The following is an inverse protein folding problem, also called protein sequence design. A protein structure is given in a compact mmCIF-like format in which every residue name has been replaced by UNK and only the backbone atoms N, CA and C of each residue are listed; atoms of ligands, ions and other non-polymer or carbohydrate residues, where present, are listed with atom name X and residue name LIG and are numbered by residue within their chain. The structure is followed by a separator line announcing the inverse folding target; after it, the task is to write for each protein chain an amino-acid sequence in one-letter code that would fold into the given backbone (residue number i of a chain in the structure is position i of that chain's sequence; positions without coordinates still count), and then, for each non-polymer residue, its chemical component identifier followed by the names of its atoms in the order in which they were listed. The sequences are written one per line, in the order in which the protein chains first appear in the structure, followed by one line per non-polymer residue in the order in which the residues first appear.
data_IF_480466104565
#
_entry.id   IF_480466104565
#
_cell.length_a   1.000
_cell.length_b   1.000
_cell.length_c   1.000
_cell.angle_alpha   90.00
_cell.angle_beta   90.00
_cell.angle_gamma   90.00
#
_symmetry.space_group_name_H-M   'P 1'
#
loop_
_entity.id
_entity.type
_entity.pdbx_description
1 polymer ?
2 non-polymer ?
3 non-polymer ?
4 water ?
#
# COMPACT_ATOMS: atom_id res chain seq x y z
N UNK A 18 -7.58 -14.83 -15.43
CA UNK A 18 -9.01 -14.69 -15.03
C UNK A 18 -9.15 -13.96 -13.70
N UNK A 19 -9.51 -12.68 -13.77
CA UNK A 19 -9.67 -11.86 -12.58
C UNK A 19 -8.38 -11.84 -11.77
N UNK A 20 -7.48 -10.89 -12.07
CA UNK A 20 -6.21 -10.79 -11.35
C UNK A 20 -6.38 -10.46 -9.87
N UNK A 21 -5.53 -11.04 -9.03
CA UNK A 21 -5.59 -10.81 -7.59
C UNK A 21 -4.77 -9.58 -7.21
N UNK A 22 -5.45 -8.57 -6.70
CA UNK A 22 -4.77 -7.35 -6.31
C UNK A 22 -4.83 -7.09 -4.82
N UNK A 23 -3.65 -6.93 -4.26
CA UNK A 23 -3.53 -6.67 -2.84
C UNK A 23 -3.35 -5.17 -2.69
N UNK A 24 -4.30 -4.54 -2.00
CA UNK A 24 -4.25 -3.09 -1.79
C UNK A 24 -3.91 -2.81 -0.33
N UNK A 25 -3.01 -1.86 -0.09
CA UNK A 25 -2.57 -1.56 1.26
C UNK A 25 -2.54 -0.10 1.63
N UNK A 26 -2.88 0.15 2.89
CA UNK A 26 -2.88 1.48 3.46
C UNK A 26 -1.92 1.58 4.66
N UNK A 27 -1.17 2.68 4.64
CA UNK A 27 -0.17 3.08 5.62
C UNK A 27 -0.76 4.24 6.40
N UNK A 28 -0.03 4.66 7.43
CA UNK A 28 -0.42 5.73 8.31
C UNK A 28 -0.45 7.16 7.81
N UNK A 29 -0.87 7.36 6.58
CA UNK A 29 -0.95 8.72 6.06
C UNK A 29 -2.40 9.16 6.18
N UNK A 30 -2.60 10.45 6.43
CA UNK A 30 -3.94 10.99 6.55
C UNK A 30 -4.69 10.66 5.24
N UNK A 31 -3.95 10.59 4.14
CA UNK A 31 -4.57 10.25 2.87
C UNK A 31 -5.33 8.91 2.94
N UNK A 32 -5.06 8.11 3.97
CA UNK A 32 -5.73 6.81 4.12
C UNK A 32 -7.26 6.95 4.17
N UNK A 33 -7.76 8.16 4.35
CA UNK A 33 -9.20 8.35 4.38
C UNK A 33 -9.84 8.02 3.01
N UNK A 34 -9.05 8.05 1.93
CA UNK A 34 -9.57 7.74 0.60
C UNK A 34 -9.32 6.29 0.21
N UNK A 35 -8.95 5.47 1.18
CA UNK A 35 -8.64 4.08 0.90
C UNK A 35 -9.86 3.27 0.46
N UNK A 36 -11.02 3.50 1.08
CA UNK A 36 -12.21 2.76 0.69
C UNK A 36 -12.55 3.00 -0.77
N UNK A 37 -12.47 4.26 -1.17
CA UNK A 37 -12.76 4.63 -2.52
C UNK A 37 -11.77 3.97 -3.47
N UNK A 38 -10.50 3.90 -3.06
CA UNK A 38 -9.47 3.27 -3.88
C UNK A 38 -9.80 1.81 -4.12
N UNK A 39 -10.31 1.13 -3.10
CA UNK A 39 -10.67 -0.27 -3.25
C UNK A 39 -11.79 -0.39 -4.27
N UNK A 40 -12.74 0.55 -4.21
CA UNK A 40 -13.86 0.57 -5.15
C UNK A 40 -13.39 0.65 -6.62
N UNK A 41 -12.36 1.44 -6.88
CA UNK A 41 -11.81 1.56 -8.24
C UNK A 41 -11.31 0.23 -8.81
N UNK A 42 -10.94 -0.72 -7.95
CA UNK A 42 -10.41 -1.99 -8.41
C UNK A 42 -11.34 -3.17 -8.39
N UNK A 43 -12.33 -3.11 -7.51
CA UNK A 43 -13.26 -4.21 -7.32
C UNK A 43 -13.85 -4.86 -8.57
N UNK A 44 -14.36 -4.07 -9.50
CA UNK A 44 -14.94 -4.66 -10.69
C UNK A 44 -13.90 -5.36 -11.58
N UNK A 45 -12.74 -4.73 -11.75
CA UNK A 45 -11.69 -5.28 -12.57
C UNK A 45 -10.95 -6.47 -11.95
N UNK A 46 -10.74 -6.43 -10.64
CA UNK A 46 -10.01 -7.51 -10.00
C UNK A 46 -10.56 -7.97 -8.68
N UNK A 47 -10.01 -9.07 -8.18
CA UNK A 47 -10.41 -9.60 -6.89
C UNK A 47 -9.50 -8.83 -5.93
N UNK A 48 -10.11 -8.10 -5.01
CA UNK A 48 -9.35 -7.29 -4.08
C UNK A 48 -9.36 -7.75 -2.63
N UNK A 49 -8.19 -7.64 -2.01
CA UNK A 49 -7.99 -7.96 -0.60
C UNK A 49 -7.20 -6.77 -0.06
N UNK A 50 -7.55 -6.30 1.13
CA UNK A 50 -6.86 -5.16 1.70
C UNK A 50 -6.03 -5.49 2.93
N UNK A 51 -4.95 -4.74 3.10
CA UNK A 51 -4.02 -4.87 4.22
C UNK A 51 -3.75 -3.46 4.72
N UNK A 52 -3.81 -3.29 6.04
CA UNK A 52 -3.60 -1.97 6.63
C UNK A 52 -2.72 -2.02 7.84
N UNK A 53 -2.06 -0.92 8.12
CA UNK A 53 -1.21 -0.83 9.29
C UNK A 53 -2.06 -0.30 10.44
N UNK A 54 -1.56 -0.48 11.65
CA UNK A 54 -2.25 -0.02 12.84
C UNK A 54 -2.57 1.48 12.73
N UNK A 55 -1.59 2.28 12.33
CA UNK A 55 -1.82 3.71 12.22
C UNK A 55 -2.81 4.12 11.15
N UNK A 56 -2.87 3.33 10.09
CA UNK A 56 -3.78 3.64 9.00
C UNK A 56 -5.20 3.54 9.54
N UNK A 57 -5.41 2.70 10.56
CA UNK A 57 -6.74 2.56 11.12
C UNK A 57 -7.24 3.85 11.78
N UNK A 58 -6.35 4.83 11.89
CA UNK A 58 -6.72 6.12 12.47
C UNK A 58 -7.47 6.99 11.45
N UNK A 59 -7.25 6.73 10.16
CA UNK A 59 -7.85 7.52 9.09
C UNK A 59 -8.79 6.71 8.20
N UNK A 60 -8.73 5.39 8.33
CA UNK A 60 -9.54 4.50 7.52
C UNK A 60 -10.88 4.19 8.13
N UNK A 61 -11.90 4.19 7.29
CA UNK A 61 -13.25 3.91 7.73
C UNK A 61 -13.72 2.60 7.11
N UNK A 62 -13.81 1.56 7.94
CA UNK A 62 -14.22 0.24 7.46
C UNK A 62 -15.48 0.26 6.61
N UNK A 63 -16.49 0.98 7.05
CA UNK A 63 -17.73 1.01 6.30
C UNK A 63 -17.61 1.69 4.92
N UNK A 64 -16.52 2.40 4.66
CA UNK A 64 -16.35 3.05 3.35
C UNK A 64 -15.75 2.10 2.31
N UNK A 65 -15.38 0.90 2.74
CA UNK A 65 -14.81 -0.05 1.81
C UNK A 65 -15.87 -0.95 1.21
N UNK A 66 -15.56 -1.53 0.05
CA UNK A 66 -16.50 -2.43 -0.62
C UNK A 66 -16.76 -3.62 0.30
N UNK A 67 -18.01 -4.05 0.41
CA UNK A 67 -18.33 -5.18 1.28
C UNK A 67 -17.58 -6.45 0.89
N UNK A 68 -17.36 -6.65 -0.41
CA UNK A 68 -16.65 -7.82 -0.91
C UNK A 68 -15.15 -7.82 -0.58
N UNK A 69 -14.66 -6.74 0.01
CA UNK A 69 -13.25 -6.65 0.31
C UNK A 69 -12.88 -7.13 1.71
N UNK A 70 -11.99 -8.11 1.77
CA UNK A 70 -11.55 -8.62 3.07
C UNK A 70 -10.40 -7.75 3.57
N UNK A 71 -10.51 -7.33 4.82
CA UNK A 71 -9.51 -6.48 5.44
C UNK A 71 -8.66 -7.28 6.41
N UNK A 72 -7.35 -7.23 6.20
CA UNK A 72 -6.42 -7.94 7.07
C UNK A 72 -5.61 -6.98 7.89
N UNK A 73 -5.45 -7.30 9.17
CA UNK A 73 -4.68 -6.47 10.10
C UNK A 73 -3.58 -7.36 10.68
N UNK A 74 -2.69 -6.76 11.45
CA UNK A 74 -1.60 -7.50 12.07
C UNK A 74 -2.12 -8.65 12.91
N UNK A 75 -3.25 -8.42 13.56
CA UNK A 75 -3.83 -9.44 14.40
C UNK A 75 -4.15 -10.72 13.62
N UNK A 76 -4.47 -10.57 12.35
CA UNK A 76 -4.78 -11.71 11.51
C UNK A 76 -3.52 -12.60 11.35
N UNK A 77 -2.33 -11.99 11.44
CA UNK A 77 -1.07 -12.73 11.37
C UNK A 77 -1.02 -13.71 12.53
N UNK A 78 -1.04 -13.16 13.74
CA UNK A 78 -0.98 -13.96 14.97
C UNK A 78 -2.30 -14.59 15.33
N UNK A 79 -2.98 -15.14 14.34
CA UNK A 79 -4.26 -15.77 14.59
C UNK A 79 -4.44 -16.93 13.65
N UNK A 80 -3.93 -16.77 12.43
CA UNK A 80 -4.04 -17.81 11.43
C UNK A 80 -2.98 -18.86 11.70
N UNK A 81 -2.23 -18.66 12.78
CA UNK A 81 -1.17 -19.60 13.14
C UNK A 81 -1.12 -19.84 14.64
N UNK A 82 -1.23 -21.10 15.05
CA UNK A 82 -1.20 -21.47 16.47
C UNK A 82 -0.06 -22.45 16.70
N UNK A 83 0.08 -23.38 15.76
CA UNK A 83 1.11 -24.40 15.82
C UNK A 83 1.67 -24.65 14.43
N UNK A 84 2.85 -25.25 14.38
CA UNK A 84 3.50 -25.55 13.12
C UNK A 84 2.49 -26.20 12.19
N UNK A 85 2.70 -26.04 10.89
CA UNK A 85 1.77 -26.62 9.94
C UNK A 85 0.68 -25.65 9.50
N UNK A 86 0.33 -24.70 10.36
CA UNK A 86 -0.69 -23.72 10.00
C UNK A 86 -0.10 -22.76 8.96
N UNK A 87 -0.97 -22.06 8.22
CA UNK A 87 -0.54 -21.10 7.18
C UNK A 87 0.06 -19.83 7.79
N UNK A 88 1.01 -19.25 7.08
CA UNK A 88 1.65 -18.01 7.51
C UNK A 88 1.02 -16.96 6.61
N UNK A 89 0.20 -16.10 7.19
CA UNK A 89 -0.51 -15.09 6.43
C UNK A 89 0.34 -14.20 5.53
N UNK A 90 1.41 -13.60 6.06
CA UNK A 90 2.18 -12.73 5.18
C UNK A 90 2.67 -13.51 3.94
N UNK A 91 2.95 -14.80 4.11
CA UNK A 91 3.38 -15.62 2.98
C UNK A 91 2.18 -16.00 2.12
N UNK A 92 1.08 -16.35 2.77
CA UNK A 92 -0.14 -16.70 2.07
C UNK A 92 -0.57 -15.53 1.17
N UNK A 93 -0.49 -14.30 1.68
CA UNK A 93 -0.92 -13.17 0.86
C UNK A 93 0.05 -12.87 -0.28
N UNK A 94 1.34 -13.01 -0.01
CA UNK A 94 2.37 -12.77 -1.01
C UNK A 94 2.19 -13.71 -2.20
N UNK A 95 1.83 -14.95 -1.90
CA UNK A 95 1.61 -15.95 -2.93
C UNK A 95 0.32 -15.69 -3.69
N UNK A 96 -0.76 -15.44 -2.95
CA UNK A 96 -2.08 -15.16 -3.53
C UNK A 96 -2.08 -14.00 -4.50
N UNK A 97 -1.44 -12.92 -4.09
CA UNK A 97 -1.41 -11.71 -4.89
C UNK A 97 -0.65 -11.73 -6.21
N UNK A 98 -1.22 -11.05 -7.21
CA UNK A 98 -0.56 -10.93 -8.50
C UNK A 98 0.14 -9.59 -8.49
N UNK A 99 -0.37 -8.65 -7.70
CA UNK A 99 0.24 -7.32 -7.60
C UNK A 99 -0.02 -6.70 -6.24
N UNK A 100 0.88 -5.82 -5.80
CA UNK A 100 0.69 -5.14 -4.53
C UNK A 100 0.71 -3.64 -4.74
N UNK A 101 -0.28 -2.99 -4.16
CA UNK A 101 -0.38 -1.55 -4.27
C UNK A 101 -0.52 -0.93 -2.88
N UNK A 102 0.42 -0.05 -2.53
CA UNK A 102 0.37 0.64 -1.25
C UNK A 102 0.02 2.08 -1.54
N UNK A 103 -1.17 2.45 -1.11
CA UNK A 103 -1.70 3.79 -1.33
C UNK A 103 -2.73 4.11 -0.24
N UNK A 104 -2.35 4.96 0.71
CA UNK A 104 -1.05 5.60 0.79
C UNK A 104 0.09 4.84 1.46
N UNK A 105 1.30 5.29 1.09
CA UNK A 105 2.57 4.82 1.60
C UNK A 105 3.05 6.01 2.43
N UNK A 106 3.19 5.80 3.74
CA UNK A 106 3.67 6.85 4.66
C UNK A 106 5.21 6.94 4.59
N UNK A 107 5.78 8.02 5.13
CA UNK A 107 7.23 8.16 5.13
C UNK A 107 7.81 7.10 6.06
N UNK A 108 7.05 6.77 7.10
CA UNK A 108 7.52 5.77 8.02
C UNK A 108 7.63 4.39 7.33
N UNK A 109 6.58 3.98 6.64
CA UNK A 109 6.63 2.68 6.00
C UNK A 109 7.68 2.65 4.85
N UNK A 110 7.82 3.78 4.16
CA UNK A 110 8.80 3.94 3.13
C UNK A 110 10.19 3.64 3.72
N UNK A 111 10.49 4.28 4.85
CA UNK A 111 11.75 4.04 5.51
C UNK A 111 11.93 2.60 6.00
N UNK A 112 10.85 1.94 6.39
CA UNK A 112 11.01 0.55 6.87
C UNK A 112 11.31 -0.38 5.70
N UNK A 113 10.71 -0.06 4.56
CA UNK A 113 10.90 -0.82 3.35
C UNK A 113 12.36 -0.65 2.94
N UNK A 114 12.81 0.59 2.87
CA UNK A 114 14.19 0.86 2.50
C UNK A 114 15.14 0.24 3.53
N UNK A 115 14.70 0.10 4.77
CA UNK A 115 15.58 -0.49 5.76
C UNK A 115 15.51 -2.01 5.92
N UNK A 116 14.74 -2.67 5.07
CA UNK A 116 14.61 -4.11 5.18
C UNK A 116 13.99 -4.51 6.50
N UNK A 117 13.11 -3.67 7.03
CA UNK A 117 12.49 -3.99 8.31
C UNK A 117 11.12 -4.62 8.09
N UNK A 118 10.64 -5.34 9.10
CA UNK A 118 9.33 -5.95 8.99
C UNK A 118 8.81 -6.25 10.38
N UNK A 119 8.01 -5.33 10.89
CA UNK A 119 7.48 -5.53 12.22
C UNK A 119 5.95 -5.56 12.21
N UNK A 120 5.35 -5.72 11.04
CA UNK A 120 3.91 -5.82 10.93
C UNK A 120 3.56 -6.57 9.68
N UNK A 121 2.27 -6.85 9.51
CA UNK A 121 1.80 -7.61 8.35
C UNK A 121 2.21 -7.03 7.00
N UNK A 122 1.99 -5.74 6.81
CA UNK A 122 2.33 -5.12 5.55
C UNK A 122 3.83 -5.20 5.25
N UNK A 123 4.66 -4.84 6.22
CA UNK A 123 6.10 -4.88 6.00
C UNK A 123 6.63 -6.29 5.86
N UNK A 124 5.98 -7.25 6.51
CA UNK A 124 6.45 -8.62 6.34
C UNK A 124 6.14 -9.07 4.92
N UNK A 125 4.98 -8.68 4.39
CA UNK A 125 4.65 -9.04 3.02
C UNK A 125 5.70 -8.43 2.08
N UNK A 126 6.04 -7.16 2.29
CA UNK A 126 7.03 -6.52 1.43
C UNK A 126 8.39 -7.21 1.52
N UNK A 127 8.78 -7.60 2.73
CA UNK A 127 10.06 -8.24 2.98
C UNK A 127 10.18 -9.60 2.31
N UNK A 128 9.03 -10.23 2.10
CA UNK A 128 9.00 -11.53 1.48
C UNK A 128 8.41 -11.45 0.09
N UNK A 129 8.32 -10.24 -0.44
CA UNK A 129 7.71 -10.05 -1.74
C UNK A 129 8.41 -10.67 -2.94
N UNK A 130 7.67 -11.45 -3.71
CA UNK A 130 8.23 -12.06 -4.92
C UNK A 130 8.29 -10.95 -5.98
N UNK A 131 9.45 -10.33 -6.12
CA UNK A 131 9.61 -9.24 -7.07
C UNK A 131 9.44 -9.57 -8.54
N UNK A 132 8.91 -10.75 -8.84
CA UNK A 132 8.63 -11.10 -10.22
C UNK A 132 7.26 -10.45 -10.42
N UNK A 133 6.58 -10.21 -9.31
CA UNK A 133 5.28 -9.58 -9.36
C UNK A 133 5.43 -8.09 -9.15
N UNK A 134 4.58 -7.30 -9.81
CA UNK A 134 4.67 -5.85 -9.66
C UNK A 134 4.22 -5.32 -8.28
N UNK A 135 4.90 -4.27 -7.82
CA UNK A 135 4.58 -3.63 -6.55
C UNK A 135 4.58 -2.13 -6.76
N UNK A 136 3.41 -1.53 -6.58
CA UNK A 136 3.29 -0.10 -6.76
C UNK A 136 3.08 0.62 -5.43
N UNK A 137 3.64 1.82 -5.33
CA UNK A 137 3.49 2.65 -4.14
C UNK A 137 3.09 4.08 -4.50
N UNK A 138 2.15 4.60 -3.73
CA UNK A 138 1.68 5.97 -3.90
C UNK A 138 1.97 6.71 -2.60
N UNK A 139 3.13 7.38 -2.52
CA UNK A 139 3.50 8.11 -1.31
C UNK A 139 2.56 9.25 -0.98
N UNK A 140 2.43 9.51 0.32
CA UNK A 140 1.58 10.59 0.81
C UNK A 140 2.17 11.09 2.12
N UNK A 141 2.48 12.38 2.15
CA UNK A 141 3.05 13.02 3.32
C UNK A 141 3.09 14.51 3.05
N UNK A 142 3.38 15.28 4.09
CA UNK A 142 3.50 16.72 4.00
C UNK A 142 4.68 17.04 3.09
N UNK A 143 4.66 18.25 2.52
CA UNK A 143 5.69 18.75 1.62
C UNK A 143 7.11 18.72 2.21
N UNK A 144 7.24 19.17 3.45
CA UNK A 144 8.56 19.18 4.08
C UNK A 144 9.10 17.77 4.24
N UNK A 145 8.22 16.85 4.61
CA UNK A 145 8.63 15.45 4.74
C UNK A 145 8.93 14.93 3.36
N UNK A 146 8.13 15.34 2.38
CA UNK A 146 8.37 14.86 1.04
C UNK A 146 9.66 15.49 0.49
N UNK A 147 9.86 16.78 0.76
CA UNK A 147 11.06 17.48 0.31
C UNK A 147 12.32 17.07 1.07
N UNK A 148 12.13 16.43 2.23
CA UNK A 148 13.24 15.97 3.04
C UNK A 148 14.11 15.05 2.20
N UNK A 149 15.44 15.14 2.37
CA UNK A 149 16.39 14.32 1.62
C UNK A 149 16.25 12.82 1.76
N UNK A 150 15.71 12.34 2.88
CA UNK A 150 15.57 10.89 3.02
C UNK A 150 14.57 10.32 2.02
N UNK A 151 13.54 11.10 1.72
CA UNK A 151 12.54 10.68 0.76
C UNK A 151 13.21 10.19 -0.53
N UNK A 152 13.99 11.06 -1.16
CA UNK A 152 14.67 10.70 -2.39
C UNK A 152 15.57 9.50 -2.16
N UNK A 153 16.26 9.49 -1.02
CA UNK A 153 17.14 8.38 -0.70
C UNK A 153 16.34 7.07 -0.74
N UNK A 154 15.21 7.05 -0.06
CA UNK A 154 14.38 5.85 -0.03
C UNK A 154 13.78 5.50 -1.40
N UNK A 155 13.35 6.52 -2.14
CA UNK A 155 12.78 6.29 -3.46
C UNK A 155 13.81 5.64 -4.36
N UNK A 156 15.05 6.07 -4.20
CA UNK A 156 16.12 5.54 -5.00
C UNK A 156 16.22 4.04 -4.71
N UNK A 157 16.10 3.69 -3.44
CA UNK A 157 16.19 2.29 -3.04
C UNK A 157 15.05 1.47 -3.62
N UNK A 158 13.84 2.01 -3.58
CA UNK A 158 12.71 1.27 -4.12
C UNK A 158 12.95 1.02 -5.61
N UNK A 159 13.47 2.03 -6.29
CA UNK A 159 13.76 1.87 -7.70
C UNK A 159 14.66 0.70 -7.95
N UNK A 160 15.71 0.58 -7.14
CA UNK A 160 16.65 -0.51 -7.30
C UNK A 160 15.93 -1.81 -7.10
N UNK A 161 15.05 -1.86 -6.11
CA UNK A 161 14.30 -3.10 -5.88
C UNK A 161 13.38 -3.39 -7.05
N UNK A 162 13.06 -2.36 -7.83
CA UNK A 162 12.17 -2.54 -8.96
C UNK A 162 10.73 -2.10 -8.71
N UNK A 163 10.48 -1.54 -7.52
CA UNK A 163 9.15 -1.06 -7.16
C UNK A 163 8.81 0.15 -8.02
N UNK A 164 7.55 0.27 -8.39
CA UNK A 164 7.09 1.37 -9.24
C UNK A 164 6.45 2.49 -8.45
N UNK A 165 7.01 3.67 -8.59
CA UNK A 165 6.52 4.84 -7.90
C UNK A 165 5.42 5.59 -8.66
N UNK A 166 4.34 5.93 -7.95
CA UNK A 166 3.24 6.70 -8.52
C UNK A 166 3.34 7.98 -7.70
N UNK A 167 4.08 8.96 -8.22
CA UNK A 167 4.31 10.26 -7.58
C UNK A 167 3.13 10.98 -6.98
N UNK A 168 3.39 11.73 -5.90
CA UNK A 168 2.34 12.49 -5.23
C UNK A 168 2.08 13.75 -6.07
N UNK A 169 0.93 14.36 -5.84
CA UNK A 169 0.52 15.55 -6.58
C UNK A 169 0.54 16.81 -5.73
N UNK A 170 0.34 17.96 -6.37
CA UNK A 170 0.32 19.23 -5.65
C UNK A 170 -1.11 19.64 -5.29
N UNK A 171 -1.59 19.20 -4.13
CA UNK A 171 -2.94 19.53 -3.68
C UNK A 171 -2.86 20.34 -2.39
N UNK A 172 -3.99 20.44 -1.70
CA UNK A 172 -4.06 21.17 -0.44
C UNK A 172 -3.89 20.12 0.67
N UNK A 173 -2.71 20.11 1.28
CA UNK A 173 -2.38 19.17 2.35
C UNK A 173 -3.25 19.32 3.59
N UNK A 174 -3.33 18.25 4.38
CA UNK A 174 -4.12 18.25 5.61
C UNK A 174 -3.59 19.32 6.58
N UNK A 175 -2.38 19.79 6.31
CA UNK A 175 -1.72 20.80 7.13
C UNK A 175 -2.05 22.25 6.71
N UNK A 176 -3.10 22.39 5.90
CA UNK A 176 -3.53 23.71 5.45
C UNK A 176 -2.82 24.27 4.24
N UNK A 177 -1.49 24.21 4.26
CA UNK A 177 -0.68 24.73 3.17
C UNK A 177 -1.01 24.03 1.84
N UNK A 178 -0.34 24.46 0.78
CA UNK A 178 -0.55 23.90 -0.55
C UNK A 178 0.79 23.61 -1.22
N UNK A 179 1.03 22.33 -1.51
CA UNK A 179 2.28 21.94 -2.15
C UNK A 179 2.32 20.48 -2.55
N UNK A 180 3.52 19.99 -2.84
CA UNK A 180 3.64 18.60 -3.24
C UNK A 180 3.52 17.66 -2.03
N UNK A 181 3.16 16.41 -2.27
CA UNK A 181 3.04 15.46 -1.17
C UNK A 181 1.69 14.78 -1.04
N UNK A 182 0.65 15.34 -1.66
CA UNK A 182 -0.67 14.71 -1.60
C UNK A 182 -0.59 13.41 -2.38
N UNK A 183 -1.36 12.43 -1.95
CA UNK A 183 -1.34 11.16 -2.64
C UNK A 183 -1.91 11.29 -4.05
N UNK A 184 -1.38 10.50 -4.98
CA UNK A 184 -1.87 10.48 -6.34
C UNK A 184 -3.38 10.20 -6.25
N UNK A 185 -4.16 10.58 -7.27
CA UNK A 185 -5.60 10.33 -7.24
C UNK A 185 -5.89 8.85 -7.50
N UNK A 186 -6.95 8.33 -6.87
CA UNK A 186 -7.26 6.92 -7.09
C UNK A 186 -7.35 6.50 -8.56
N UNK A 187 -8.02 7.31 -9.39
CA UNK A 187 -8.17 6.98 -10.81
C UNK A 187 -6.80 6.76 -11.48
N UNK A 188 -5.84 7.64 -11.19
CA UNK A 188 -4.52 7.48 -11.75
C UNK A 188 -3.88 6.20 -11.22
N UNK A 189 -3.98 5.98 -9.91
CA UNK A 189 -3.40 4.78 -9.35
C UNK A 189 -3.98 3.59 -10.09
N UNK A 190 -5.29 3.61 -10.26
CA UNK A 190 -5.97 2.53 -10.95
C UNK A 190 -5.52 2.36 -12.40
N UNK A 191 -5.57 3.43 -13.18
CA UNK A 191 -5.16 3.31 -14.58
C UNK A 191 -3.69 2.90 -14.68
N UNK A 192 -2.83 3.38 -13.78
CA UNK A 192 -1.43 3.01 -13.86
C UNK A 192 -1.28 1.51 -13.70
N UNK A 193 -1.94 0.95 -12.70
CA UNK A 193 -1.81 -0.48 -12.49
C UNK A 193 -2.45 -1.27 -13.62
N UNK A 194 -3.56 -0.77 -14.13
CA UNK A 194 -4.26 -1.45 -15.21
C UNK A 194 -3.44 -1.43 -16.51
N UNK A 195 -2.91 -0.28 -16.89
CA UNK A 195 -2.14 -0.20 -18.12
C UNK A 195 -0.95 -1.14 -18.11
N UNK A 196 -0.27 -1.23 -16.98
CA UNK A 196 0.89 -2.10 -16.86
C UNK A 196 0.48 -3.55 -17.02
N UNK A 197 -0.55 -3.96 -16.30
CA UNK A 197 -1.00 -5.33 -16.35
C UNK A 197 -1.32 -5.80 -17.76
N UNK A 198 -2.08 -4.99 -18.49
CA UNK A 198 -2.47 -5.33 -19.85
C UNK A 198 -1.33 -5.18 -20.84
N UNK A 199 -0.10 -5.09 -20.33
CA UNK A 199 1.07 -4.96 -21.19
C UNK A 199 1.94 -6.22 -21.13
X LIG B 1 0.03 16.15 5.97
X LIG B 1 0.02 15.20 5.01
X LIG B 1 -0.82 15.16 3.96
X LIG B 1 -0.64 13.96 3.01
X LIG B 1 -1.03 14.18 1.53
X LIG B 1 -2.32 14.83 1.38
X LIG B 1 -3.36 14.26 0.73
X LIG B 1 -4.66 15.08 0.67
X LIG B 1 -5.85 14.48 1.55
X LIG B 1 -7.15 15.37 1.47
X LIG B 1 -7.63 15.55 0.12
X LIG B 1 -6.20 13.03 1.07
X LIG B 1 -5.44 14.38 3.06
X LIG B 1 -4.36 16.43 1.10
X LIG B 1 -3.29 13.15 0.22
X LIG B 1 -1.70 16.02 3.73
X LIG B 1 0.91 16.17 6.98
X LIG B 1 2.24 14.97 7.21
X LIG C 1 2.84 10.38 7.88
X LIG C 1 3.06 10.32 6.52
X LIG C 1 3.96 9.72 6.03
X LIG C 1 2.16 10.99 5.64
X LIG C 1 1.08 11.72 6.03
X LIG C 1 0.38 12.29 5.19
X LIG C 1 0.85 11.81 7.49
X LIG C 1 -0.19 12.47 7.99
X LIG C 1 -0.45 12.39 9.35
X LIG C 1 -1.64 13.03 9.88
X LIG C 1 -1.90 13.14 11.23
X LIG C 1 -3.17 13.82 11.72
X LIG C 1 -1.08 12.38 12.19
X LIG C 1 -1.43 12.37 13.66
X LIG C 1 0.09 11.78 11.71
X LIG C 1 0.44 11.76 10.32
X LIG C 1 1.61 11.16 9.76
X LIG C 1 1.81 11.07 8.37
X LIG C 1 2.59 10.46 10.65
X LIG C 1 2.30 8.94 10.69
X LIG C 1 0.98 8.61 11.12
X LIG C 1 3.33 8.20 11.59
X LIG C 1 4.70 8.36 11.08
X LIG C 1 3.07 6.71 11.77
X LIG C 1 3.96 6.11 12.73
X LIG C 1 3.09 5.91 10.48
X LIG C 1 2.70 4.55 10.75
X LIG C 1 2.85 3.46 9.63
X LIG C 1 4.29 3.49 9.21
X LIG C 1 1.95 3.80 8.53
X LIG C 1 2.48 2.13 10.29
#
# INVERSE_FOLDING_TARGET
MENGKRDRQDMEVNTTPRKPRVLLAASGSVAAIKFGNLCHCFTEWAEVRAVVTKSSLHFLDKLSLPQEVTLYTDEDEWSSWNKIGDPVLHIELRRWADVLVIAPLSANTLGKIAGGLCDNLLTCIIRAWDYTKPLFVAPAMNTLMWNNPFTERHLLSLDELGITLIPPIKKRLASGDYGNGAMAEPSLIYSTVRLFWESQAHQQTGGTS
PCO C23 N19 C17 C16 C15 N14 C12 C10 C7 C6 O5 C8 C9 O11 O13 O18 C24 S25
FMN N1 C2 O2 N3 C4 O4 C4A N5 C5A C6 C7 C7M C8 C8M C9 C9A N10 C10 C1' C2' O2' C3' O3' C4' O4' C5' O5' P O1P O2P O3P
#
